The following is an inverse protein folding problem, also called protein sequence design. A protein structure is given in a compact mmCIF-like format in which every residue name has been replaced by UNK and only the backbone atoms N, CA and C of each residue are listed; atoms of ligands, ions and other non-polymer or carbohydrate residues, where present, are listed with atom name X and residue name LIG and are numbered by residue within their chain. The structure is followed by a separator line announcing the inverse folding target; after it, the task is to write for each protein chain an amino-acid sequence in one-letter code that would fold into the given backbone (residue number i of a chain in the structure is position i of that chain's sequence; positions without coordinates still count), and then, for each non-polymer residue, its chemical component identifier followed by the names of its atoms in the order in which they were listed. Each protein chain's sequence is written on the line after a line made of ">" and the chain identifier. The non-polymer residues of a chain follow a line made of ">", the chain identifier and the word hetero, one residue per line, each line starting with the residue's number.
data_IF_092609164803
#
_entry.id   IF_092609164803
#
_cell.length_a   1.000
_cell.length_b   1.000
_cell.length_c   1.000
_cell.angle_alpha   90.00
_cell.angle_beta   90.00
_cell.angle_gamma   90.00
#
_symmetry.space_group_name_H-M   'P 1'
#
loop_
_entity.id
_entity.type
_entity.pdbx_description
1 polymer ?
#
# COMPACT_ATOMS: atom_id res chain seq x y z
N UNK A 1 -6.47 14.59 21.62
CA UNK A 1 -6.47 13.36 22.97
C UNK A 1 -4.60 13.18 22.55
N UNK A 2 -3.77 13.41 23.25
CA UNK A 2 -3.09 13.26 23.40
C UNK A 2 -1.95 11.94 24.07
N UNK A 3 -0.72 11.02 23.33
CA UNK A 3 -0.20 9.68 23.34
C UNK A 3 0.30 10.39 24.65
N UNK A 4 -0.43 10.65 26.13
CA UNK A 4 0.67 10.67 27.19
C UNK A 4 0.74 9.17 27.70
N UNK A 5 -0.06 7.83 27.47
CA UNK A 5 -0.36 6.62 28.50
C UNK A 5 1.03 5.42 27.22
N UNK A 6 1.98 5.67 26.31
CA UNK A 6 2.61 5.09 26.18
C UNK A 6 4.02 4.81 27.32
N UNK A 7 3.62 3.99 28.40
CA UNK A 7 4.75 3.46 28.81
C UNK A 7 5.49 2.15 28.52
N UNK A 8 6.55 2.14 28.28
CA UNK A 8 7.23 1.16 27.96
C UNK A 8 7.70 -0.07 29.26
N UNK A 9 7.70 -1.00 29.00
CA UNK A 9 7.89 -1.77 30.03
C UNK A 9 9.56 -2.26 30.34
N UNK A 10 9.94 -2.73 31.62
CA UNK A 10 11.18 -3.00 31.71
C UNK A 10 12.08 -3.85 30.68
N UNK A 11 10.97 -4.09 29.98
CA UNK A 11 12.17 -5.20 28.95
C UNK A 11 11.86 -4.35 27.27
N UNK A 12 11.68 -2.80 27.50
CA UNK A 12 11.77 -1.75 26.26
C UNK A 12 10.62 -2.34 25.64
N UNK A 13 9.72 -3.20 25.65
CA UNK A 13 8.36 -3.28 24.47
C UNK A 13 7.02 -2.09 25.43
N UNK A 14 6.47 -1.45 24.43
CA UNK A 14 5.53 -0.60 24.78
C UNK A 14 3.88 -1.84 24.99
N UNK A 15 3.67 -1.45 26.01
CA UNK A 15 2.20 -2.10 26.73
C UNK A 15 1.39 -1.35 24.89
N UNK A 16 1.02 -2.44 24.25
CA UNK A 16 -0.21 -1.93 23.24
C UNK A 16 -1.30 -1.60 23.57
N UNK A 17 -2.23 -0.66 23.19
CA UNK A 17 -4.02 -0.93 22.76
C UNK A 17 -4.21 -2.06 23.56
N UNK A 18 -5.15 -2.59 24.17
CA UNK A 18 -5.95 -3.95 23.84
C UNK A 18 -6.75 -4.41 23.14
N UNK A 19 -5.79 -5.25 22.13
CA UNK A 19 -6.08 -5.78 21.30
C UNK A 19 -5.18 -7.08 20.51
N UNK A 20 -5.40 -8.30 21.47
CA UNK A 20 -4.14 -9.49 21.52
C UNK A 20 -3.45 -9.58 20.11
N UNK A 21 -3.16 -8.74 19.73
CA UNK A 21 -1.64 -8.78 18.29
C UNK A 21 -0.86 -7.81 18.96
N UNK A 22 0.62 -8.74 19.15
CA UNK A 22 1.66 -7.83 19.40
C UNK A 22 2.45 -6.67 18.70
N UNK A 23 2.06 -5.54 19.33
CA UNK A 23 2.30 -4.71 18.69
C UNK A 23 3.60 -4.51 18.85
N UNK A 24 4.95 -5.87 18.71
CA UNK A 24 6.30 -5.80 18.36
C UNK A 24 6.01 -4.85 16.86
N UNK A 25 7.03 -4.10 16.67
CA UNK A 25 7.48 -3.53 15.52
C UNK A 25 7.16 -4.74 14.06
N UNK A 26 6.78 -5.67 14.32
CA UNK A 26 6.46 -6.60 13.42
C UNK A 26 5.06 -6.61 12.72
N UNK A 27 3.77 -5.90 13.52
CA UNK A 27 2.92 -5.18 12.69
C UNK A 27 3.16 -4.44 11.44
N UNK A 28 4.17 -4.07 11.12
CA UNK A 28 4.42 -3.34 10.07
C UNK A 28 5.37 -4.21 9.07
N UNK A 29 5.35 -5.28 9.26
CA UNK A 29 5.99 -5.77 7.96
C UNK A 29 5.19 -6.16 7.03
N UNK A 30 5.86 -5.78 6.00
CA UNK A 30 5.46 -6.64 4.15
C UNK A 30 5.38 -8.33 4.10
N UNK A 31 4.04 -8.68 3.78
CA UNK A 31 3.91 -10.02 3.64
C UNK A 31 3.37 -10.86 5.05
N UNK A 32 3.40 -10.50 6.19
CA UNK A 32 2.66 -11.46 7.47
C UNK A 32 1.37 -11.90 6.62
N UNK A 33 2.08 -13.33 7.53
CA UNK A 33 1.27 -14.63 7.17
C UNK A 33 0.18 -14.78 8.11
N UNK A 34 -0.61 -14.57 8.69
CA UNK A 34 -0.80 -15.69 10.22
C UNK A 34 -1.21 -17.00 10.77
N UNK A 35 -0.33 -17.47 11.25
CA UNK A 35 -0.71 -18.80 11.63
C UNK A 35 -1.53 -19.03 12.66
N UNK A 36 -2.91 -19.17 11.28
CA UNK A 36 -4.16 -19.81 12.04
C UNK A 36 -4.15 -20.98 12.82
N UNK A 37 -2.73 -21.72 12.44
CA UNK A 37 -3.35 -23.23 12.98
C UNK A 37 -2.46 -23.24 14.02
N UNK A 38 -1.80 -22.31 14.80
CA UNK A 38 -0.71 -22.61 15.57
C UNK A 38 -1.02 -22.96 16.77
N UNK A 39 -2.00 -23.10 17.12
CA UNK A 39 -3.36 -23.87 18.92
C UNK A 39 -3.40 -24.96 18.05
N UNK A 40 -3.54 -25.51 16.91
CA UNK A 40 -4.28 -27.16 16.73
C UNK A 40 -3.06 -27.87 16.40
N UNK A 41 -3.34 -29.29 17.55
CA UNK A 41 -2.22 -29.92 17.74
C UNK A 41 -2.32 -30.90 16.73
N UNK A 42 -1.53 -31.68 15.95
CA UNK A 42 -1.75 -32.60 14.67
C UNK A 42 -1.96 -33.57 15.26
N UNK A 43 -2.99 -34.46 14.83
CA UNK A 43 -3.82 -35.58 14.92
C UNK A 43 -2.64 -36.87 15.19
N UNK A 44 -2.60 -37.73 16.97
CA UNK A 44 -2.12 -38.77 16.38
C UNK A 44 -0.59 -38.80 16.19
N UNK A 45 0.53 -38.40 16.60
CA UNK A 45 1.85 -39.06 16.00
C UNK A 45 2.62 -38.68 15.07
N UNK A 46 1.72 -37.65 13.95
CA UNK A 46 2.17 -37.24 12.97
C UNK A 46 3.13 -36.22 13.21
N UNK A 47 4.41 -36.43 12.26
CA UNK A 47 5.28 -35.21 13.05
C UNK A 47 5.16 -34.07 11.87
N UNK A 48 5.50 -33.12 12.18
CA UNK A 48 5.14 -31.38 11.74
C UNK A 48 6.20 -31.53 10.48
N UNK A 49 5.32 -31.04 9.18
CA UNK A 49 6.12 -30.95 7.88
C UNK A 49 7.48 -30.16 8.37
N UNK A 50 8.39 -30.56 7.54
CA UNK A 50 10.02 -30.29 7.56
C UNK A 50 10.48 -29.15 7.31
N UNK A 51 9.59 -28.31 6.09
CA UNK A 51 9.56 -27.56 5.86
C UNK A 51 9.05 -25.87 7.16
N UNK A 52 10.17 -24.81 6.26
CA UNK A 52 9.93 -23.13 6.97
C UNK A 52 9.83 -22.45 5.92
N UNK A 53 8.85 -21.56 6.28
CA UNK A 53 8.95 -20.44 5.34
C UNK A 53 10.01 -19.54 5.55
N UNK A 54 11.02 -18.76 5.26
CA UNK A 54 11.95 -17.99 6.13
C UNK A 54 12.05 -16.81 4.70
N UNK A 55 12.19 -15.51 5.68
CA UNK A 55 11.73 -14.27 4.92
C UNK A 55 13.33 -13.50 5.36
N UNK A 56 13.83 -12.86 4.21
CA UNK A 56 14.78 -12.14 4.55
C UNK A 56 14.46 -10.45 4.15
N UNK A 57 15.36 -9.41 3.66
CA UNK A 57 15.30 -8.42 3.67
C UNK A 57 14.28 -7.99 2.55
N UNK A 58 13.65 -6.71 2.29
CA UNK A 58 12.76 -6.15 1.43
C UNK A 58 11.41 -7.56 1.53
N UNK A 59 10.97 -8.52 2.05
CA UNK A 59 10.08 -9.17 1.56
C UNK A 59 10.20 -10.45 0.79
N UNK A 60 11.71 -10.79 0.61
CA UNK A 60 12.30 -12.42 0.03
C UNK A 60 11.95 -13.21 0.79
N UNK A 61 10.95 -14.10 0.71
CA UNK A 61 10.80 -15.45 0.91
C UNK A 61 11.25 -16.66 0.33
N UNK A 62 11.54 -17.36 1.15
CA UNK A 62 12.08 -19.08 0.36
C UNK A 62 11.61 -19.87 1.29
N UNK A 63 11.82 -21.02 0.74
CA UNK A 63 11.16 -22.18 1.93
C UNK A 63 12.66 -23.13 1.76
N UNK A 64 12.48 -24.01 3.28
CA UNK A 64 13.62 -24.27 3.68
C UNK A 64 13.51 -25.44 4.18
N UNK A 65 14.33 -26.51 3.73
CA UNK A 65 13.74 -28.20 4.70
C UNK A 65 15.12 -27.59 5.83
N UNK A 66 14.20 -28.44 6.98
CA UNK A 66 14.88 -28.64 8.18
C UNK A 66 15.70 -29.75 8.50
N UNK A 67 16.42 -30.14 7.82
CA UNK A 67 17.10 -31.50 7.72
C UNK A 67 17.59 -31.45 9.04
N UNK A 68 17.72 -31.26 10.60
CA UNK A 68 18.27 -31.12 11.46
C UNK A 68 17.62 -31.12 12.65
N UNK A 69 15.98 -31.23 12.52
CA UNK A 69 14.58 -31.35 13.29
C UNK A 69 14.72 -30.71 14.39
N UNK A 70 15.31 -28.95 14.15
CA UNK A 70 15.42 -28.08 14.97
C UNK A 70 13.74 -27.57 15.39
N UNK A 71 14.14 -26.99 16.74
CA UNK A 71 13.11 -26.61 17.19
C UNK A 71 12.49 -25.67 17.04
N UNK A 72 12.53 -24.84 15.72
CA UNK A 72 12.05 -23.13 14.85
C UNK A 72 10.25 -23.07 15.39
N UNK A 73 10.59 -21.94 15.85
CA UNK A 73 9.14 -21.25 15.86
C UNK A 73 8.98 -19.69 15.29
N UNK A 74 8.05 -19.22 14.90
CA UNK A 74 7.84 -18.22 14.76
C UNK A 74 8.45 -16.85 15.07
N UNK A 75 9.04 -15.90 14.17
CA UNK A 75 10.10 -14.50 14.80
C UNK A 75 11.34 -15.30 14.83
N UNK A 76 12.00 -16.58 14.91
CA UNK A 76 13.31 -16.94 14.85
C UNK A 76 14.38 -16.70 13.91
N UNK A 77 15.39 -16.33 14.42
CA UNK A 77 16.64 -15.76 13.39
C UNK A 77 17.34 -17.09 13.13
N UNK A 78 17.42 -17.46 11.65
CA UNK A 78 18.06 -18.60 11.53
C UNK A 78 18.89 -18.24 10.33
N UNK A 79 20.38 -19.18 10.54
CA UNK A 79 21.71 -18.98 9.30
C UNK A 79 20.98 -20.23 8.28
N UNK A 80 20.67 -20.22 7.22
CA UNK A 80 20.23 -20.56 6.01
C UNK A 80 21.62 -20.93 5.17
N UNK A 81 21.35 -22.07 4.24
CA UNK A 81 21.71 -22.32 2.95
C UNK A 81 21.51 -21.48 1.95
N UNK A 82 22.83 -20.85 1.30
CA UNK A 82 23.17 -20.03 0.71
C UNK A 82 23.67 -20.28 -0.98
N UNK A 83 23.79 -19.52 -1.76
CA UNK A 83 24.84 -20.35 -3.34
C UNK A 83 25.67 -20.20 -2.71
N UNK A 84 26.33 -18.98 -1.95
CA UNK A 84 27.68 -18.73 -1.79
C UNK A 84 27.62 -18.13 0.07
N UNK A 85 28.36 -19.23 1.02
CA UNK A 85 28.00 -19.40 2.49
C UNK A 85 26.47 -19.57 2.78
N UNK A 86 26.43 -18.27 3.65
CA UNK A 86 25.28 -17.96 4.69
C UNK A 86 24.62 -16.97 4.71
N UNK A 87 23.36 -17.32 5.11
CA UNK A 87 22.08 -16.22 4.86
C UNK A 87 21.31 -16.23 5.98
N UNK A 88 20.86 -14.92 6.54
CA UNK A 88 20.45 -14.96 8.11
C UNK A 88 19.34 -14.35 7.70
N UNK A 89 18.45 -15.26 7.61
CA UNK A 89 16.23 -14.65 7.81
C UNK A 89 15.37 -14.67 9.05
N UNK A 90 14.35 -14.33 9.10
CA UNK A 90 13.97 -14.82 10.14
C UNK A 90 12.51 -15.54 9.99
N UNK A 91 11.90 -16.96 11.06
CA UNK A 91 10.83 -17.64 10.43
C UNK A 91 9.72 -16.89 10.26
N UNK A 92 9.00 -17.08 9.19
CA UNK A 92 7.70 -16.45 9.22
C UNK A 92 6.51 -17.38 9.73
N UNK A 93 6.51 -18.71 8.62
CA UNK A 93 6.13 -19.84 9.25
C UNK A 93 6.45 -20.72 8.81
N UNK A 94 5.63 -21.85 10.16
CA UNK A 94 6.24 -23.42 10.41
C UNK A 94 5.38 -24.72 10.01
N UNK A 95 4.87 -26.12 9.59
CA UNK A 95 4.05 -26.66 10.20
C UNK A 95 3.45 -26.27 8.37
N UNK A 96 2.22 -27.11 8.71
CA UNK A 96 1.68 -27.55 7.46
C UNK A 96 0.93 -26.58 6.75
N UNK A 97 1.12 -25.42 7.05
CA UNK A 97 0.70 -23.71 6.31
C UNK A 97 1.74 -23.95 5.07
N UNK A 98 2.84 -24.24 5.70
CA UNK A 98 3.93 -24.07 4.73
C UNK A 98 3.77 -25.35 3.28
N UNK A 99 2.91 -26.05 3.85
CA UNK A 99 2.24 -26.88 2.41
C UNK A 99 1.43 -26.49 1.48
N UNK A 100 0.76 -25.86 2.01
CA UNK A 100 -0.72 -24.71 1.46
C UNK A 100 0.06 -23.83 0.85
N UNK A 101 1.29 -23.16 1.01
CA UNK A 101 1.81 -22.08 0.67
C UNK A 101 2.65 -22.63 -0.66
N UNK A 102 3.26 -23.76 -0.55
CA UNK A 102 4.41 -23.92 -1.66
C UNK A 102 3.84 -24.79 -2.89
N UNK A 103 2.14 -25.44 -2.18
CA UNK A 103 1.03 -25.73 -3.27
C UNK A 103 0.36 -24.60 -4.16
N UNK A 104 0.32 -23.06 -3.38
CA UNK A 104 -0.01 -21.95 -4.14
C UNK A 104 1.05 -21.66 -5.35
N UNK A 105 2.52 -21.76 -4.45
CA UNK A 105 2.99 -21.06 -5.45
C UNK A 105 3.73 -21.99 -6.36
N UNK A 106 3.40 -23.50 -6.39
CA UNK A 106 3.66 -24.58 -7.54
C UNK A 106 4.98 -24.68 -7.40
N UNK A 107 5.48 -24.77 -6.03
CA UNK A 107 7.15 -25.39 -5.70
C UNK A 107 6.96 -26.69 -5.48
N UNK A 108 7.64 -27.47 -5.79
CA UNK A 108 8.02 -28.65 -5.63
C UNK A 108 8.70 -29.30 -4.61
N UNK A 109 7.95 -30.29 -4.15
CA UNK A 109 8.94 -30.77 -2.54
C UNK A 109 10.19 -31.65 -3.05
N UNK A 110 10.47 -31.70 -4.47
CA UNK A 110 11.48 -32.85 -4.77
C UNK A 110 12.29 -31.76 -5.75
N UNK A 111 12.34 -30.77 -5.91
CA UNK A 111 13.55 -29.97 -6.89
C UNK A 111 14.77 -30.24 -6.23
N UNK A 112 15.79 -30.49 -7.44
CA UNK A 112 17.14 -30.93 -7.22
C UNK A 112 18.22 -29.95 -6.60
N UNK A 113 17.77 -28.80 -5.78
CA UNK A 113 18.34 -27.30 -5.50
C UNK A 113 17.15 -27.44 -3.44
N UNK A 114 17.26 -28.37 -2.52
CA UNK A 114 16.43 -28.19 -1.59
C UNK A 114 17.94 -27.79 -1.08
N UNK A 115 17.60 -25.96 -0.06
CA UNK A 115 18.00 -25.46 0.72
C UNK A 115 17.09 -25.68 2.10
N UNK A 116 18.56 -26.30 2.68
CA UNK A 116 18.69 -26.22 4.27
C UNK A 116 19.22 -25.29 5.27
N UNK A 117 18.16 -25.24 6.35
CA UNK A 117 18.16 -24.75 7.22
C UNK A 117 20.12 -25.17 8.17
N UNK A 118 20.92 -24.22 8.26
CA UNK A 118 21.88 -24.69 9.25
C UNK A 118 21.75 -24.97 10.92
N UNK A 119 21.59 -23.70 11.05
CA UNK A 119 21.40 -23.32 12.74
C UNK A 119 19.82 -22.53 12.83
N UNK A 120 19.73 -21.87 14.13
CA UNK A 120 19.64 -21.07 15.13
C UNK A 120 20.95 -19.83 14.88
N UNK A 121 20.27 -18.82 14.43
CA UNK A 121 21.55 -17.87 14.58
C UNK A 121 21.83 -17.38 15.72
N UNK A 122 23.93 -17.86 15.53
CA UNK A 122 24.14 -17.03 17.49
C UNK A 122 24.29 -15.79 17.20
N UNK A 123 24.31 -15.33 18.58
CA UNK A 123 24.52 -13.71 18.76
C UNK A 123 25.46 -12.82 17.62
N UNK A 124 26.11 -13.62 17.49
CA UNK A 124 27.59 -13.44 16.86
C UNK A 124 26.80 -13.03 14.85
N UNK A 125 26.38 -14.35 15.02
CA UNK A 125 25.66 -13.95 13.49
C UNK A 125 24.93 -12.57 13.56
N UNK A 126 23.60 -12.87 14.19
CA UNK A 126 23.48 -11.42 14.50
C UNK A 126 23.86 -10.54 14.61
N UNK A 127 24.58 -9.77 15.14
CA UNK A 127 25.87 -8.57 15.24
C UNK A 127 26.16 -8.54 13.90
N UNK A 128 26.88 -9.40 13.51
CA UNK A 128 27.70 -9.44 12.03
C UNK A 128 26.74 -8.74 10.81
N UNK A 129 25.56 -9.70 11.08
CA UNK A 129 24.21 -9.19 9.94
C UNK A 129 23.59 -8.17 10.35
N UNK A 130 23.78 -7.49 11.58
CA UNK A 130 23.60 -5.88 11.62
C UNK A 130 24.54 -5.19 11.31
N UNK A 131 25.57 -5.53 11.60
CA UNK A 131 26.76 -4.74 11.04
C UNK A 131 26.84 -4.12 9.48
N UNK A 132 26.70 -5.43 8.99
CA UNK A 132 25.97 -5.25 7.24
C UNK A 132 25.36 -4.58 6.64
N UNK A 133 24.33 -4.62 7.84
CA UNK A 133 22.76 -3.65 7.38
C UNK A 133 22.61 -2.24 7.34
N UNK A 134 23.78 -1.59 8.93
CA UNK A 134 23.89 -0.94 8.50
C UNK A 134 24.95 -0.02 7.68
N UNK A 135 26.06 -0.59 7.20
CA UNK A 135 26.84 -0.33 6.16
C UNK A 135 25.92 -0.17 4.70
N UNK A 136 24.77 -0.80 4.80
CA UNK A 136 23.99 -0.68 3.58
C UNK A 136 23.42 0.52 2.89
N UNK A 137 23.30 1.64 3.56
CA UNK A 137 22.88 3.05 3.26
C UNK A 137 23.76 4.05 2.84
N UNK A 138 25.01 4.04 4.27
CA UNK A 138 26.04 4.99 2.83
C UNK A 138 26.34 4.17 1.94
N UNK A 139 26.45 3.15 1.55
CA UNK A 139 27.22 1.97 0.45
C UNK A 139 26.31 2.82 -0.69
N UNK A 140 24.88 2.56 -0.64
CA UNK A 140 23.90 3.21 -1.33
C UNK A 140 23.83 4.81 -2.08
N UNK A 141 24.52 5.55 -1.08
CA UNK A 141 24.90 6.81 -1.37
C UNK A 141 26.21 6.59 -2.19
N UNK A 142 27.28 6.19 -1.79
CA UNK A 142 28.56 6.14 -2.43
C UNK A 142 28.41 5.62 -4.07
N UNK A 143 27.52 4.66 -3.57
CA UNK A 143 27.02 3.70 -5.19
C UNK A 143 26.20 4.47 -6.49
N UNK A 144 25.39 5.74 -5.97
CA UNK A 144 25.02 6.29 -6.87
C UNK A 144 25.55 7.68 -7.01
N UNK A 145 26.49 8.01 -6.35
CA UNK A 145 27.36 8.96 -6.74
C UNK A 145 28.65 8.39 -7.93
N UNK A 146 29.00 7.11 -7.75
CA UNK A 146 29.90 6.37 -9.04
C UNK A 146 29.14 6.02 -10.50
N UNK A 147 27.82 5.92 -9.88
CA UNK A 147 26.95 5.53 -10.99
C UNK A 147 26.78 7.12 -12.14
N UNK A 148 26.48 8.09 -11.48
CA UNK A 148 26.24 9.51 -11.90
C UNK A 148 27.72 9.66 -12.27
N UNK A 149 28.95 9.58 -11.57
CA UNK A 149 30.52 9.99 -12.17
C UNK A 149 30.49 9.60 -13.55
N UNK A 150 29.94 8.01 -13.72
CA UNK A 150 30.13 7.37 -14.76
C UNK A 150 29.06 7.59 -16.74
N UNK A 151 28.13 8.38 -15.73
CA UNK A 151 26.84 9.28 -16.21
C UNK A 151 26.37 7.58 -16.81
N UNK A 152 25.80 6.54 -16.04
CA UNK A 152 25.08 5.56 -16.85
C UNK A 152 23.59 6.14 -16.74
N UNK A 153 23.08 5.91 -17.32
CA UNK A 153 21.75 5.52 -17.19
C UNK A 153 20.98 5.22 -16.38
N UNK A 154 20.87 4.88 -15.00
CA UNK A 154 20.29 3.63 -14.38
C UNK A 154 20.15 4.50 -13.12
N UNK A 155 19.15 3.93 -11.99
CA UNK A 155 19.12 4.37 -10.67
C UNK A 155 19.24 2.89 -9.79
N UNK A 156 19.89 3.11 -8.59
CA UNK A 156 19.93 2.27 -7.88
C UNK A 156 18.81 2.20 -6.57
N UNK A 157 18.62 1.52 -6.89
CA UNK A 157 16.95 1.47 -5.95
C UNK A 157 17.64 0.40 -4.13
N UNK A 158 18.05 -0.02 -3.99
CA UNK A 158 18.40 -1.22 -2.90
C UNK A 158 19.92 -1.22 -2.57
N UNK A 159 20.49 -2.04 -1.52
CA UNK A 159 21.39 -2.76 -1.62
C UNK A 159 21.03 -3.65 -0.21
N UNK A 160 21.31 -4.91 -0.64
CA UNK A 160 20.86 -6.17 0.07
C UNK A 160 22.51 -7.03 0.62
N UNK A 161 23.24 -6.94 1.83
CA UNK A 161 24.20 -7.94 1.83
C UNK A 161 23.44 -9.18 2.20
N UNK A 162 24.57 -10.09 1.53
CA UNK A 162 24.16 -11.39 2.47
C UNK A 162 24.58 -11.88 4.00
N UNK A 163 23.80 -12.44 5.15
CA UNK A 163 23.81 -12.38 6.31
C UNK A 163 25.60 -12.19 6.64
N UNK A 164 26.29 -13.48 6.26
CA UNK A 164 28.04 -13.32 6.18
C UNK A 164 28.97 -11.83 5.84
N UNK A 165 28.24 -11.05 4.70
CA UNK A 165 28.74 -10.16 4.08
C UNK A 165 29.54 -10.62 2.66
N UNK A 166 29.41 -12.08 2.76
CA UNK A 166 29.85 -12.04 1.73
C UNK A 166 30.21 -11.86 0.27
N UNK A 167 28.59 -11.40 0.27
CA UNK A 167 27.92 -11.18 -1.25
C UNK A 167 26.85 -9.59 -0.80
N UNK A 168 26.85 -8.67 -1.91
CA UNK A 168 26.26 -7.42 -1.69
C UNK A 168 25.81 -7.39 -3.15
N UNK A 169 24.37 -7.45 -2.93
CA UNK A 169 23.35 -7.74 -3.93
C UNK A 169 22.87 -6.12 -4.60
N UNK A 170 23.24 -5.46 -5.36
CA UNK A 170 22.81 -4.11 -6.06
C UNK A 170 21.62 -4.31 -6.83
N UNK A 171 20.55 -3.95 -6.23
CA UNK A 171 19.21 -3.61 -7.21
C UNK A 171 19.15 -2.38 -7.58
N UNK A 172 19.03 -2.66 -9.54
CA UNK A 172 19.12 -1.39 -10.09
C UNK A 172 17.72 -1.14 -11.12
N UNK A 173 17.53 0.20 -11.71
CA UNK A 173 16.49 0.09 -12.84
C UNK A 173 17.04 0.93 -13.78
N UNK A 174 16.54 0.37 -15.20
CA UNK A 174 17.04 1.05 -16.08
C UNK A 174 15.66 0.91 -17.24
N UNK A 175 16.17 2.02 -18.02
CA UNK A 175 14.97 1.53 -19.32
C UNK A 175 15.45 0.60 -20.27
N UNK A 176 16.87 0.98 -20.47
CA UNK A 176 17.66 0.36 -21.55
C UNK A 176 18.78 -0.44 -21.17
N UNK A 177 19.55 -1.57 -21.89
CA UNK A 177 20.90 -1.91 -21.36
C UNK A 177 21.72 -1.15 -20.61
N UNK A 178 22.37 -1.14 -19.51
CA UNK A 178 23.38 -0.84 -19.47
C UNK A 178 25.08 -1.45 -19.13
N UNK A 179 25.77 -0.85 -20.18
CA UNK A 179 27.18 -1.36 -19.44
C UNK A 179 27.55 -1.04 -18.10
N UNK A 180 27.61 -1.78 -16.80
CA UNK A 180 28.43 -1.49 -16.03
C UNK A 180 29.63 -2.12 -15.57
N UNK A 181 30.09 -2.35 -16.37
CA UNK A 181 31.85 -3.14 -16.57
C UNK A 181 32.61 -2.06 -15.77
N UNK A 182 32.89 -0.79 -15.83
CA UNK A 182 33.41 -0.08 -15.32
C UNK A 182 32.86 0.11 -14.07
N UNK A 183 31.46 0.04 -13.87
CA UNK A 183 30.87 0.28 -12.49
C UNK A 183 31.10 -0.72 -11.52
N UNK A 184 31.86 -1.68 -12.00
CA UNK A 184 31.79 -3.11 -11.34
C UNK A 184 33.11 -2.69 -10.20
N UNK A 185 34.00 -2.40 -11.77
CA UNK A 185 35.58 -2.07 -11.37
C UNK A 185 35.43 -1.53 -9.80
N UNK A 186 35.14 -0.03 -9.83
CA UNK A 186 35.24 0.73 -8.89
C UNK A 186 34.21 0.22 -7.43
N UNK A 187 33.52 -0.13 -7.79
CA UNK A 187 32.99 -0.91 -6.64
C UNK A 187 33.27 -2.02 -5.92
N UNK A 188 34.35 -2.67 -6.53
CA UNK A 188 35.36 -3.57 -5.90
C UNK A 188 36.19 -2.91 -5.69
N UNK A 189 36.74 -2.00 -5.84
CA UNK A 189 37.79 -1.27 -5.77
C UNK A 189 37.60 -0.35 -3.89
N UNK A 190 36.40 -0.04 -3.98
CA UNK A 190 35.72 0.59 -2.97
C UNK A 190 35.54 -0.42 -1.69
N UNK A 191 34.54 -0.82 -2.13
CA UNK A 191 33.31 -1.77 -1.02
C UNK A 191 34.22 -3.45 -0.69
N UNK A 192 35.32 -3.85 -1.26
CA UNK A 192 35.73 -4.89 -1.16
C UNK A 192 34.77 -6.37 -1.21
N UNK A 193 33.78 -5.94 -0.88
CA UNK A 193 32.63 -7.36 -1.51
C UNK A 193 32.17 -7.87 -2.67
N UNK A 194 32.05 -9.33 -3.14
CA UNK A 194 31.25 -9.71 -3.98
C UNK A 194 30.18 -8.78 -4.94
N UNK A 195 30.37 -8.67 -5.36
CA UNK A 195 29.29 -7.32 -6.23
C UNK A 195 28.37 -8.22 -6.89
N UNK A 196 27.10 -8.58 -6.92
CA UNK A 196 25.98 -8.54 -8.10
C UNK A 196 25.08 -7.59 -8.12
N UNK A 197 24.61 -7.52 -9.29
CA UNK A 197 24.00 -6.49 -9.97
C UNK A 197 22.87 -7.31 -10.54
N UNK A 198 21.60 -6.92 -10.09
CA UNK A 198 20.35 -7.25 -10.32
C UNK A 198 19.37 -6.32 -11.12
N UNK A 199 18.90 -6.52 -12.25
CA UNK A 199 17.95 -5.56 -13.13
C UNK A 199 16.48 -5.85 -12.00
N UNK A 200 15.72 -5.14 -11.65
CA UNK A 200 14.52 -4.92 -11.24
C UNK A 200 13.36 -4.01 -11.87
N UNK A 201 12.17 -4.48 -12.66
CA UNK A 201 11.50 -3.65 -12.86
C UNK A 201 10.87 -2.81 -12.32
N UNK A 202 10.02 -1.28 -12.53
CA UNK A 202 10.15 -0.07 -12.65
C UNK A 202 8.72 -0.25 -10.75
N UNK A 203 7.79 -1.33 -10.88
CA UNK A 203 6.95 -1.62 -10.17
C UNK A 203 7.64 -2.42 -8.87
N UNK A 204 8.53 -3.53 -9.08
CA UNK A 204 9.30 -4.00 -7.95
C UNK A 204 10.10 -2.98 -7.59
N UNK A 205 10.74 -1.96 -8.21
CA UNK A 205 11.30 -0.77 -7.63
C UNK A 205 10.01 0.33 -7.01
N UNK A 206 9.35 0.55 -6.81
CA UNK A 206 8.45 1.16 -6.16
C UNK A 206 7.50 0.62 -4.88
N UNK A 207 7.33 -1.35 -4.88
CA UNK A 207 7.39 -1.91 -4.02
C UNK A 207 8.42 -2.03 -2.98
N UNK A 208 9.65 -1.99 -3.17
CA UNK A 208 10.97 -2.10 -2.47
C UNK A 208 11.12 -0.59 -1.60
N UNK A 209 10.93 0.73 -2.68
CA UNK A 209 10.48 2.01 -1.95
C UNK A 209 9.62 2.42 -0.83
N UNK A 210 8.79 1.77 -1.41
CA UNK A 210 7.12 1.97 -0.85
C UNK A 210 6.53 3.38 -1.09
N UNK A 211 5.15 4.39 -0.52
CA UNK A 211 4.87 5.14 -0.70
C UNK A 211 3.51 5.07 -0.59
N UNK A 212 2.64 6.18 -1.20
CA UNK A 212 1.30 6.31 -1.15
C UNK A 212 0.44 6.40 -2.49
N UNK A 213 -0.40 5.55 -2.71
CA UNK A 213 -0.93 5.60 -3.84
C UNK A 213 -2.05 6.82 -4.44
N UNK A 214 -2.45 7.00 -5.51
CA UNK A 214 -3.67 7.86 -5.71
C UNK A 214 -4.81 8.05 -5.26
N UNK A 215 -4.79 6.91 -4.13
CA UNK A 215 -6.33 6.88 -3.72
C UNK A 215 -5.57 6.84 -2.28
N UNK A 216 -4.52 7.43 -1.63
CA UNK A 216 -4.37 7.70 -0.09
C UNK A 216 -3.53 6.98 0.70
N UNK A 217 -3.81 5.79 0.17
CA UNK A 217 -3.31 4.22 1.07
C UNK A 217 -2.07 4.12 0.69
N UNK A 218 -0.94 3.18 1.30
CA UNK A 218 -0.15 2.66 1.00
C UNK A 218 -0.02 1.89 -0.32
N UNK A 219 1.13 1.71 -0.87
CA UNK A 219 1.03 1.03 -2.20
C UNK A 219 0.24 -0.12 -2.06
N UNK A 220 -0.29 -0.88 -2.79
CA UNK A 220 -0.82 -2.48 -2.44
C UNK A 220 0.41 -3.55 -2.58
N UNK A 221 1.71 -2.69 -3.59
CA UNK A 221 2.36 -3.51 -4.34
C UNK A 221 3.75 -3.86 -2.90
N UNK A 222 3.67 -2.56 -2.02
CA UNK A 222 4.40 -2.74 -0.60
C UNK A 222 4.39 -3.59 0.38
N UNK A 223 2.61 -3.75 0.52
CA UNK A 223 1.57 -4.05 1.42
C UNK A 223 1.45 -5.58 1.58
N UNK A 224 0.78 -6.20 0.10
CA UNK A 224 0.00 -7.45 0.14
C UNK A 224 0.14 -8.12 -0.99
N UNK A 225 -0.06 -7.23 -2.11
CA UNK A 225 0.12 -7.45 -3.27
C UNK A 225 1.49 -7.93 -4.14
N UNK A 226 1.63 -9.28 -4.37
CA UNK A 226 2.87 -9.73 -4.41
C UNK A 226 2.95 -10.18 -5.90
N UNK A 227 2.22 -10.61 -6.73
CA UNK A 227 1.99 -11.10 -8.18
C UNK A 227 1.10 -9.98 -8.88
N UNK A 228 1.89 -9.72 -9.81
CA UNK A 228 1.98 -8.77 -11.18
C UNK A 228 1.55 -9.52 -12.29
N UNK A 229 0.29 -9.57 -12.38
CA UNK A 229 0.33 -9.45 -13.91
C UNK A 229 -0.02 -8.39 -14.47
N UNK A 230 0.18 -8.62 -16.18
CA UNK A 230 0.51 -7.53 -17.21
C UNK A 230 -1.10 -7.27 -16.82
N UNK A 231 -1.41 -5.61 -17.25
CA UNK A 231 -2.65 -4.79 -17.18
C UNK A 231 -2.69 -4.18 -18.40
N UNK A 232 -3.75 -4.69 -19.08
CA UNK A 232 -4.67 -4.02 -20.32
C UNK A 232 -5.25 -2.75 -20.47
N UNK A 233 -5.13 -2.04 -21.33
CA UNK A 233 -5.91 -0.85 -21.63
C UNK A 233 -7.77 -1.34 -21.55
N UNK A 234 -8.12 -2.37 -22.23
CA UNK A 234 -8.97 -2.75 -21.72
C UNK A 234 -10.06 -3.26 -20.37
N UNK A 235 -8.92 -3.31 -19.42
CA UNK A 235 -9.65 -3.67 -18.03
C UNK A 235 -10.69 -2.29 -17.93
N UNK A 236 -9.86 -1.10 -17.78
CA UNK A 236 -10.07 0.56 -17.82
C UNK A 236 -11.48 0.60 -19.02
N UNK A 237 -11.66 -0.15 -19.86
CA UNK A 237 -12.93 0.66 -20.15
C UNK A 237 -14.01 -0.34 -19.95
N UNK A 238 -14.07 -1.55 -19.56
CA UNK A 238 -15.11 -2.44 -18.40
C UNK A 238 -15.38 -1.43 -17.66
N UNK A 239 -14.48 -1.31 -16.79
CA UNK A 239 -14.33 0.16 -15.56
C UNK A 239 -14.97 1.26 -15.59
N UNK A 240 -15.32 2.32 -17.11
CA UNK A 240 -15.53 3.11 -17.29
C UNK A 240 -14.99 4.17 -17.23
N UNK A 241 -13.57 4.22 -17.15
CA UNK A 241 -12.74 4.88 -17.22
C UNK A 241 -12.62 6.03 -18.33
N UNK A 242 -11.91 7.20 -17.64
CA UNK A 242 -11.55 7.94 -19.00
C UNK A 242 -9.62 7.57 -19.48
N UNK A 243 -9.79 7.35 -20.66
CA UNK A 243 -8.60 6.70 -21.12
C UNK A 243 -7.47 7.55 -21.07
N UNK A 244 -7.18 8.31 -20.40
CA UNK A 244 -5.77 8.98 -19.85
C UNK A 244 -4.96 8.68 -19.40
N UNK A 245 -3.69 8.39 -20.07
CA UNK A 245 -3.14 7.54 -19.28
C UNK A 245 -1.85 8.26 -18.03
N UNK A 246 -2.19 9.34 -17.96
CA UNK A 246 -1.70 10.32 -16.37
C UNK A 246 -2.62 9.51 -15.71
N UNK A 247 -3.53 9.31 -15.69
CA UNK A 247 -4.77 8.88 -14.89
C UNK A 247 -4.89 7.42 -14.56
N UNK A 248 -4.74 6.32 -15.52
CA UNK A 248 -4.61 5.12 -15.57
C UNK A 248 -3.03 4.91 -14.88
N UNK A 249 -1.91 5.88 -14.82
CA UNK A 249 -0.41 4.95 -14.85
C UNK A 249 -0.61 5.31 -13.13
N UNK A 250 0.46 4.46 -12.32
CA UNK A 250 0.44 4.15 -11.07
C UNK A 250 1.97 4.84 -10.44
N UNK A 251 2.24 5.11 -9.22
CA UNK A 251 3.06 5.78 -9.00
C UNK A 251 4.71 5.02 -9.33
N UNK A 252 4.21 3.25 -10.22
CA UNK A 252 5.14 2.80 -10.32
C UNK A 252 5.95 3.37 -12.39
N UNK A 253 4.87 3.86 -12.96
CA UNK A 253 4.94 4.95 -13.71
C UNK A 253 4.18 4.36 -15.24
N UNK A 254 3.46 2.53 -14.90
CA UNK A 254 3.16 1.78 -15.62
C UNK A 254 1.35 1.66 -15.06
N UNK A 255 0.31 0.90 -15.94
CA UNK A 255 -0.60 0.83 -15.51
C UNK A 255 -1.26 0.83 -14.11
N UNK A 256 -2.23 0.65 -13.65
CA UNK A 256 -2.33 0.84 -11.81
C UNK A 256 -3.09 -0.71 -12.23
N UNK A 257 -1.97 -1.67 -10.74
CA UNK A 257 -2.31 -2.97 -10.50
C UNK A 257 -4.09 -3.58 -10.42
N UNK A 258 -4.69 -2.00 -9.81
CA UNK A 258 -5.80 -1.84 -9.05
C UNK A 258 -7.11 -2.77 -10.04
N UNK A 259 -6.28 -2.06 -11.39
CA UNK A 259 -7.25 -2.17 -12.61
C UNK A 259 -7.58 -3.61 -12.66
N UNK A 260 -6.76 -4.53 -12.60
CA UNK A 260 -7.00 -5.78 -12.74
C UNK A 260 -7.49 -5.89 -11.25
N UNK A 261 -7.33 -5.93 -10.21
CA UNK A 261 -7.34 -6.64 -9.01
C UNK A 261 -9.51 -6.34 -8.84
N UNK A 262 -9.55 -5.15 -9.39
CA UNK A 262 -11.02 -4.84 -8.92
C UNK A 262 -11.85 -5.40 -10.47
N UNK A 263 -11.41 -5.31 -11.70
CA UNK A 263 -12.02 -6.13 -12.42
C UNK A 263 -13.12 -6.97 -12.77
N UNK A 264 -12.71 -8.26 -11.79
CA UNK A 264 -13.71 -9.16 -11.74
C UNK A 264 -15.22 -8.85 -11.15
N UNK A 265 -14.63 -7.71 -9.74
CA UNK A 265 -16.11 -7.37 -9.42
C UNK A 265 -16.75 -6.44 -10.37
N UNK A 266 -16.56 -5.92 -11.16
CA UNK A 266 -17.22 -5.25 -12.17
C UNK A 266 -17.97 -6.03 -13.08
N UNK A 267 -16.99 -6.61 -13.35
CA UNK A 267 -17.39 -7.75 -14.34
C UNK A 267 -18.68 -8.60 -13.85
N UNK A 268 -18.67 -9.07 -12.55
CA UNK A 268 -19.83 -9.80 -11.94
C UNK A 268 -21.12 -8.59 -11.92
N UNK A 269 -20.86 -7.70 -11.66
CA UNK A 269 -21.68 -6.52 -11.28
C UNK A 269 -22.25 -6.22 -12.81
N UNK A 270 -21.77 -6.53 -13.63
CA UNK A 270 -22.51 -5.84 -14.82
C UNK A 270 -23.01 -7.30 -15.49
N UNK A 271 -23.11 -8.73 -14.83
CA UNK A 271 -24.21 -9.23 -15.57
C UNK A 271 -25.15 -9.12 -14.89
N UNK A 272 -25.28 -8.55 -14.31
CA UNK A 272 -27.24 -8.17 -13.58
C UNK A 272 -27.60 -7.15 -14.06
N UNK A 273 -26.80 -6.28 -15.14
CA UNK A 273 -27.25 -4.81 -15.86
C UNK A 273 -27.66 -5.28 -17.11
N UNK A 274 -28.91 -5.08 -17.48
CA UNK A 274 -29.40 -5.53 -19.07
C UNK A 274 -28.31 -4.53 -20.04
N UNK A 275 -28.08 -5.31 -21.31
CA UNK A 275 -27.53 -4.50 -22.21
C UNK A 275 -27.64 -3.50 -22.32
N UNK A 276 -26.36 -2.45 -22.70
CA UNK A 276 -26.79 -1.09 -22.93
C UNK A 276 -27.19 -1.23 -24.35
N UNK A 277 -27.36 -1.80 -25.50
CA UNK A 277 -27.64 -1.76 -26.72
C UNK A 277 -29.39 -2.04 -26.75
N UNK A 278 -30.01 -2.34 -25.62
CA UNK A 278 -31.63 -2.59 -25.17
C UNK A 278 -32.32 -1.14 -24.90
N UNK A 279 -33.23 -1.09 -26.04
CA UNK A 279 -34.22 0.00 -26.04
C UNK A 279 -35.47 -0.38 -25.22
N UNK A 280 -35.72 0.78 -24.41
CA UNK A 280 -37.20 0.78 -23.87
C UNK A 280 -38.43 1.12 -24.53
N UNK A 281 -39.02 0.70 -24.54
CA UNK A 281 -40.51 0.90 -25.21
C UNK A 281 -41.32 1.72 -24.22
N UNK A 282 -42.07 2.64 -24.94
CA UNK A 282 -42.91 3.54 -23.69
C UNK A 282 -44.20 4.48 -24.73
N UNK A 283 -44.77 4.83 -24.26
CA UNK A 283 -46.18 5.02 -25.21
C UNK A 283 -45.83 6.36 -25.84
N UNK A 284 -44.75 7.41 -25.10
CA UNK A 284 -44.26 8.71 -25.32
C UNK A 284 -42.88 8.42 -26.47
N UNK A 285 -42.46 7.27 -26.38
CA UNK A 285 -41.43 6.84 -27.52
C UNK A 285 -40.43 5.58 -27.04
N UNK A 286 -39.35 5.21 -28.18
CA UNK A 286 -38.58 4.90 -27.53
C UNK A 286 -37.30 5.56 -26.92
N UNK A 287 -36.69 4.68 -25.59
CA UNK A 287 -35.44 5.17 -25.27
C UNK A 287 -34.26 4.91 -25.20
N UNK A 288 -33.41 4.75 -24.90
CA UNK A 288 -31.94 4.54 -25.34
C UNK A 288 -30.95 4.59 -23.80
N UNK A 289 -30.59 3.83 -23.56
CA UNK A 289 -29.40 4.29 -22.65
C UNK A 289 -28.07 4.39 -23.23
N UNK A 290 -28.09 5.84 -22.33
CA UNK A 290 -26.76 6.55 -22.77
C UNK A 290 -25.51 6.49 -21.75
N UNK A 291 -25.48 6.08 -20.13
CA UNK A 291 -24.55 6.20 -19.30
C UNK A 291 -25.73 5.37 -18.32
N UNK A 292 -24.68 4.10 -18.02
CA UNK A 292 -24.51 2.90 -17.20
C UNK A 292 -23.85 3.47 -15.63
N UNK A 293 -24.47 3.28 -14.74
CA UNK A 293 -23.45 3.53 -13.16
C UNK A 293 -24.02 2.32 -12.30
N UNK A 294 -22.60 1.48 -12.26
CA UNK A 294 -22.61 0.29 -12.66
C UNK A 294 -22.68 0.28 -10.69
N UNK A 295 -22.23 1.13 -10.15
CA UNK A 295 -22.13 1.65 -8.23
C UNK A 295 -23.71 2.10 -7.26
N UNK A 296 -23.68 2.62 -8.48
CA UNK A 296 -25.20 3.60 -7.92
C UNK A 296 -26.55 2.75 -8.03
N UNK A 297 -26.18 1.54 -9.16
CA UNK A 297 -27.06 0.60 -10.03
C UNK A 297 -28.24 1.53 -10.61
N UNK A 298 -28.22 2.84 -10.92
CA UNK A 298 -28.79 3.83 -12.36
C UNK A 298 -28.29 3.14 -13.49
N UNK A 299 -29.35 3.61 -14.32
CA UNK A 299 -29.15 3.39 -15.48
C UNK A 299 -30.14 5.40 -16.26
N UNK A 300 -29.01 5.86 -16.68
CA UNK A 300 -29.93 7.24 -17.78
C UNK A 300 -30.42 6.45 -19.07
N UNK A 301 -31.33 7.30 -18.90
CA UNK A 301 -31.97 6.86 -20.41
C UNK A 301 -32.63 8.08 -21.28
N UNK A 302 -32.40 7.97 -22.69
CA UNK A 302 -33.06 9.62 -22.98
C UNK A 302 -33.52 9.13 -24.58
N UNK A 303 -34.75 9.53 -24.18
CA UNK A 303 -36.00 9.47 -25.14
C UNK A 303 -34.88 9.91 -26.98
N UNK A 304 -35.72 9.12 -28.13
CA UNK A 304 -35.15 9.27 -29.68
C UNK A 304 -35.82 10.92 -30.00
N UNK A 305 -35.15 11.77 -29.82
CA UNK A 305 -35.20 12.86 -30.45
C UNK A 305 -34.84 14.20 -29.49
N UNK A 306 -35.23 13.62 -28.31
CA UNK A 306 -35.06 14.41 -26.79
C UNK A 306 -33.50 13.63 -25.97
N UNK A 307 -32.40 14.01 -26.68
CA UNK A 307 -30.80 13.76 -26.29
C UNK A 307 -30.46 14.60 -24.98
N UNK A 308 -31.00 15.40 -24.84
CA UNK A 308 -30.78 16.41 -23.70
C UNK A 308 -31.31 16.00 -22.76
N UNK A 309 -32.65 15.55 -22.55
CA UNK A 309 -32.95 15.09 -21.25
C UNK A 309 -32.76 13.88 -20.64
N UNK A 310 -32.16 14.04 -19.49
CA UNK A 310 -31.73 12.18 -19.30
C UNK A 310 -32.83 12.53 -17.86
N UNK A 311 -33.34 10.79 -18.21
CA UNK A 311 -34.25 10.29 -17.06
C UNK A 311 -33.25 9.34 -16.30
N UNK A 312 -32.84 9.22 -14.71
CA UNK A 312 -32.51 8.39 -14.09
C UNK A 312 -33.73 7.19 -13.59
N UNK A 313 -33.31 5.99 -13.86
CA UNK A 313 -34.08 4.57 -13.69
C UNK A 313 -33.25 3.68 -12.87
N UNK A 314 -33.67 3.05 -11.94
CA UNK A 314 -32.96 1.92 -10.90
C UNK A 314 -33.14 0.69 -11.69
N UNK A 315 -32.01 -0.58 -11.94
CA UNK A 315 -31.75 -1.72 -12.40
C UNK A 315 -33.15 -2.13 -12.57
N UNK A 316 -33.60 -2.19 -11.66
CA UNK A 316 -34.53 -3.06 -11.00
C UNK A 316 -36.19 -2.65 -11.87
N UNK A 317 -36.76 -1.21 -11.95
CA UNK A 317 -37.09 -0.98 -12.78
C UNK A 317 -37.26 -1.30 -13.74
N UNK A 318 -35.81 -1.14 -14.69
CA UNK A 318 -35.91 -1.18 -16.45
C UNK A 318 -35.43 -2.70 -16.68
N UNK A 319 -35.52 -3.83 -15.52
CA UNK A 319 -36.21 -5.10 -15.89
C UNK A 319 -37.13 -5.48 -15.47
N UNK A 320 -38.20 -4.73 -14.45
CA UNK A 320 -39.46 -4.78 -14.93
C UNK A 320 -40.28 -4.42 -16.34
N UNK A 321 -39.96 -3.35 -16.94
CA UNK A 321 -40.34 -2.36 -18.34
C UNK A 321 -39.51 -3.06 -18.99
N UNK A 322 -38.54 -4.20 -19.21
CA UNK A 322 -38.38 -5.09 -20.61
C UNK A 322 -39.22 -5.83 -20.05
N UNK A 323 -39.77 -6.52 -18.85
CA UNK A 323 -40.43 -7.86 -18.83
C UNK A 323 -41.90 -7.61 -19.43
N UNK A 324 -42.79 -6.08 -19.42
CA UNK A 324 -43.45 -5.66 -20.24
C UNK A 324 -43.41 -5.52 -21.14
N UNK A 325 -42.46 -5.12 -21.51
CA UNK A 325 -42.02 -4.93 -23.34
C UNK A 325 -42.31 -6.21 -23.76
N UNK A 326 -41.36 -7.62 -22.85
CA UNK A 326 -41.82 -8.79 -23.50
C UNK A 326 -42.79 -9.35 -23.80
N UNK A 327 -44.04 -8.83 -22.76
CA UNK A 327 -45.43 -9.45 -23.11
C UNK A 327 -46.24 -8.35 -23.82
N UNK A 328 -45.53 -7.20 -24.71
CA UNK A 328 -46.14 -6.61 -25.10
C UNK A 328 -47.21 -4.95 -24.95
N UNK A 329 -46.90 -4.76 -23.23
CA UNK A 329 -47.57 -4.10 -22.81
C UNK A 329 -46.79 -2.82 -22.62
N UNK A 330 -47.03 -1.74 -23.30
CA UNK A 330 -45.90 -0.12 -22.92
C UNK A 330 -46.61 0.49 -21.84
N UNK A 331 -45.16 1.02 -21.36
CA UNK A 331 -45.53 1.64 -20.42
C UNK A 331 -45.82 3.34 -20.73
N UNK A 332 -46.46 3.52 -19.76
CA UNK A 332 -47.06 5.38 -20.02
C UNK A 332 -45.91 6.05 -20.14
N UNK A 333 -45.10 6.39 -19.03
CA UNK A 333 -43.64 7.56 -18.94
C UNK A 333 -42.18 6.64 -18.20
N UNK A 334 -41.11 7.08 -18.82
CA UNK A 334 -40.12 6.89 -18.31
C UNK A 334 -40.14 7.78 -16.67
N UNK A 335 -40.80 9.27 -17.34
CA UNK A 335 -40.85 10.21 -16.04
C UNK A 335 -41.22 9.61 -14.34
N UNK A 336 -41.92 9.00 -14.69
CA UNK A 336 -42.92 8.61 -13.39
C UNK A 336 -42.48 7.59 -12.82
N UNK A 337 -41.47 6.63 -13.56
CA UNK A 337 -40.42 6.30 -12.39
C UNK A 337 -39.10 6.74 -12.04
N UNK A 338 -38.93 7.52 -13.06
CA UNK A 338 -37.70 8.70 -12.49
C UNK A 338 -38.21 9.56 -11.46
N UNK A 339 -39.04 9.74 -11.37
CA UNK A 339 -39.97 10.85 -10.32
C UNK A 339 -39.59 10.17 -8.78
N UNK A 340 -39.47 8.44 -8.30
CA UNK A 340 -39.70 7.78 -7.40
C UNK A 340 -38.21 8.18 -6.80
N UNK A 341 -37.45 8.51 -7.67
CA UNK A 341 -35.68 8.87 -7.14
C UNK A 341 -35.45 10.35 -6.24
N UNK A 342 -36.62 11.31 -6.63
CA UNK A 342 -36.62 12.24 -6.43
C UNK A 342 -36.49 12.68 -5.09
N UNK A 343 -36.24 12.14 -3.75
CA UNK A 343 -36.55 12.63 -2.46
C UNK A 343 -35.42 11.81 -1.64
N UNK A 344 -35.10 13.02 -0.70
CA UNK A 344 -34.05 13.10 -0.14
C UNK A 344 -32.59 12.98 -0.69
N UNK A 345 -32.14 14.02 -1.41
CA UNK A 345 -30.81 15.27 -1.06
C UNK A 345 -31.37 16.11 -0.29
N UNK A 346 -31.48 16.17 1.26
CA UNK A 346 -30.99 17.35 2.00
C UNK A 346 -29.96 17.43 1.66
N UNK A 347 -29.37 18.26 1.81
CA UNK A 347 -27.57 18.88 1.07
C UNK A 347 -27.46 18.73 2.70
N UNK A 348 -26.94 17.66 3.22
CA UNK A 348 -26.17 17.24 4.58
C UNK A 348 -24.78 17.49 3.94
N UNK A 349 -24.43 18.58 2.85
CA UNK A 349 -22.79 18.96 2.87
C UNK A 349 -22.74 20.13 3.73
N UNK A 350 -22.08 20.33 4.79
CA UNK A 350 -22.21 21.69 5.49
C UNK A 350 -20.51 21.45 5.48
N UNK A 351 -20.19 21.67 4.63
CA UNK A 351 -18.74 21.81 3.67
C UNK A 351 -17.73 22.64 4.78
N UNK A 352 -16.97 21.57 5.30
CA UNK A 352 -16.10 22.17 6.47
C UNK A 352 -14.59 22.29 5.83
N UNK A 353 -14.63 22.15 4.71
CA UNK A 353 -13.66 21.76 3.50
C UNK A 353 -13.38 23.59 2.44
N UNK A 354 -14.91 24.27 2.78
CA UNK A 354 -15.16 25.25 2.23
C UNK A 354 -14.62 26.71 2.41
N UNK A 355 -14.27 26.87 3.73
CA UNK A 355 -13.59 28.27 4.11
C UNK A 355 -12.38 28.64 4.60
N UNK A 356 -11.36 27.53 3.82
CA UNK A 356 -10.07 28.24 4.11
C UNK A 356 -9.91 29.10 2.95
N UNK A 357 -10.12 30.17 3.11
CA UNK A 357 -9.97 31.67 1.98
C UNK A 357 -8.09 31.53 2.19
N UNK A 358 -6.83 31.21 0.65
CA UNK A 358 -5.71 31.28 0.78
C UNK A 358 -4.72 32.03 1.26
N UNK A 359 -5.60 33.48 1.74
CA UNK A 359 -4.99 34.24 2.20
C UNK A 359 -5.16 34.67 3.76
N UNK A 360 -5.07 33.36 4.43
CA UNK A 360 -5.18 33.20 5.93
C UNK A 360 -3.76 33.40 6.42
N UNK A 361 -2.87 33.05 5.58
CA UNK A 361 -1.09 33.37 5.86
C UNK A 361 -0.92 34.80 5.80
N UNK A 362 -1.25 35.91 4.73
CA UNK A 362 -1.16 36.70 4.61
C UNK A 362 -1.73 38.07 5.13
N UNK A 363 -2.35 37.76 5.88
CA UNK A 363 -3.35 39.12 7.30
C UNK A 363 -1.82 39.06 8.24
N UNK A 364 -1.40 40.17 7.79
CA UNK A 364 -0.32 40.85 8.98
C UNK A 364 -0.86 41.37 9.93
N UNK A 365 -0.40 40.72 11.57
CA UNK A 365 -1.17 40.76 12.38
C UNK A 365 -1.51 42.34 13.53
N UNK A 366 -2.57 42.35 14.07
CA UNK A 366 -3.01 43.66 14.53
C UNK A 366 -1.97 44.41 15.32
N UNK A 367 -0.74 45.08 14.54
CA UNK A 367 0.02 46.10 15.74
C UNK A 367 -1.02 46.99 17.05
N UNK A 368 -1.01 46.25 18.22
CA UNK A 368 -1.36 46.88 19.23
C UNK A 368 -0.29 48.18 19.85
N UNK A 369 -0.60 48.92 19.08
CA UNK A 369 0.40 50.23 19.93
C UNK A 369 -0.52 51.56 19.87
N UNK A 370 -0.34 51.69 21.06
CA UNK A 370 -0.96 52.91 22.24
C UNK A 370 -2.72 53.97 22.08
N UNK A 371 -2.99 53.40 23.06
CA UNK A 371 -3.54 54.56 23.51
C UNK A 371 -3.78 54.85 25.26
N UNK A 372 -2.38 56.02 25.07
CA UNK A 372 -2.44 57.13 26.42
C UNK A 372 -3.87 57.15 26.77
N UNK A 373 -4.18 57.06 28.46
CA UNK A 373 -5.04 58.43 28.74
C UNK A 373 -4.34 58.07 30.58
N UNK A 374 -3.35 58.53 31.09
CA UNK A 374 -2.70 59.37 32.29
C UNK A 374 -3.72 60.45 33.20
N UNK A 375 -4.80 59.79 33.56
CA UNK A 375 -5.07 60.54 34.57
C UNK A 375 -4.17 61.01 35.92
N UNK A 376 -3.93 61.82 36.73
CA UNK A 376 -3.32 61.91 37.85
C UNK A 376 -4.24 62.07 38.71
N UNK A 377 -4.11 61.02 39.85
CA UNK A 377 -4.41 61.66 41.28
C UNK A 377 -3.11 61.18 42.01
N UNK A 378 -3.00 62.54 42.92
CA UNK A 378 -2.25 63.03 43.85
C UNK A 378 -1.75 61.81 44.80
N UNK A 379 -0.36 61.33 44.79
CA UNK A 379 0.16 61.67 46.32
C UNK A 379 -0.23 62.44 47.40
N UNK A 380 -0.80 61.91 48.21
CA UNK A 380 -0.29 62.84 49.72
C UNK A 380 0.59 61.63 50.59
N UNK A 381 1.64 62.17 50.90
CA UNK A 381 2.30 61.55 51.88
C UNK A 381 2.71 62.83 52.46
N UNK A 382 2.21 63.25 54.30
CA UNK A 382 2.27 63.85 55.51
C UNK A 382 3.85 64.45 55.20
N UNK A 383 4.41 65.64 55.15
CA UNK A 383 5.10 66.99 55.60
C UNK A 383 5.59 66.40 57.08
N UNK A 384 6.87 66.03 57.29
CA UNK A 384 7.40 66.41 58.77
C UNK A 384 7.46 67.50 59.39
N UNK A 385 6.74 67.81 60.03
CA UNK A 385 7.08 69.21 61.05
C UNK A 385 8.41 69.30 62.30
N UNK A 386 9.29 69.87 62.03
CA UNK A 386 10.09 70.41 63.18
C UNK A 386 10.71 72.07 63.38
N UNK A 387 9.52 72.45 63.83
CA UNK A 387 9.92 73.93 64.32
C UNK A 387 10.99 73.39 65.48
N UNK A 388 12.15 74.61 65.38
CA UNK A 388 13.07 74.66 66.57
C UNK A 388 12.83 74.64 67.59
N UNK A 389 13.86 74.30 68.97
CA UNK A 389 13.43 74.69 69.83
C UNK A 389 12.99 74.53 71.40
N UNK A 390 13.93 73.96 72.10
CA UNK A 390 13.44 74.26 73.51
C UNK A 390 12.77 72.89 74.48
#
# INVERSE_FOLDING_TARGET
>A
MSCNSCSTGKDGQPKGCKNNGTCGTDSCNKLTVFDWLSNMSLPNGDKPFDWVEVRFKNGRKHYYKNTENLTLSIGDIVATQAQFGHDVGMVTLTGELVRVQMKRKKISETDEEILKIYRKASQKDIDIWSDYRDKEEPMKVKARQFAIDIKLQMKISDIEFQGDGSKATFYYTAEDRVDFRELIKMYAKEFKTRIEMKQVGFRQEASRLGGIGSCGRELCCSTWLTDFRSVSTSAARYQQLSLNPQKLAGQCGKLKCCLNYELDTYLDALKDFPKSDVKLYTEKGTAVCQKTDIFKGHLWFAYEGEWSNWHVITKEQVKEILELNKKKEKVASLEEYASELIQDTKNEFENVVGQDSLTRFDSKGPSKRNKTNRKNKKRRKPQNSKNNAK
#
